data_IF_282335410022
#
_entry.id   IF_282335410022
#
_cell.length_a   1.000
_cell.length_b   1.000
_cell.length_c   1.000
_cell.angle_alpha   90.00
_cell.angle_beta   90.00
_cell.angle_gamma   90.00
#
_symmetry.space_group_name_H-M   'P 1'
#
loop_
_entity.id
_entity.type
_entity.pdbx_description
1 polymer ?
#
# COMPACT_ATOMS: atom_id res chain seq x y z
N UNK A 1 23.62 23.21 -55.91
CA UNK A 1 22.66 24.26 -54.74
C UNK A 1 21.20 24.30 -54.93
N UNK A 2 20.38 23.43 -54.51
CA UNK A 2 19.00 23.82 -53.99
C UNK A 2 18.44 23.39 -53.08
N UNK A 3 18.29 24.57 -52.69
CA UNK A 3 17.39 24.96 -51.24
C UNK A 3 16.16 23.74 -51.22
N UNK A 4 16.09 22.91 -50.23
CA UNK A 4 14.73 22.29 -50.01
C UNK A 4 14.46 22.70 -48.91
N UNK A 5 13.45 23.20 -48.61
CA UNK A 5 12.56 24.18 -47.45
C UNK A 5 11.89 23.00 -46.95
N UNK A 6 12.73 22.00 -45.20
CA UNK A 6 11.64 21.58 -44.70
C UNK A 6 10.58 22.54 -43.55
N UNK A 7 9.46 21.75 -43.72
CA UNK A 7 8.53 22.20 -43.25
C UNK A 7 8.24 21.35 -42.11
N UNK A 8 8.27 21.71 -40.68
CA UNK A 8 8.17 20.56 -39.49
C UNK A 8 7.38 21.23 -38.68
N UNK A 9 6.27 19.77 -39.26
CA UNK A 9 5.76 19.09 -37.89
C UNK A 9 4.51 20.17 -37.20
N UNK A 10 3.62 19.93 -37.56
CA UNK A 10 2.40 20.22 -36.40
C UNK A 10 2.72 19.87 -34.85
N UNK A 11 2.70 20.73 -33.79
CA UNK A 11 2.63 19.84 -32.58
C UNK A 11 0.98 19.54 -32.34
N UNK A 12 1.62 18.36 -32.04
CA UNK A 12 0.75 17.00 -31.20
C UNK A 12 0.36 17.58 -30.13
N UNK A 13 -0.59 18.51 -29.83
CA UNK A 13 -0.98 19.27 -28.26
C UNK A 13 -2.26 18.58 -28.33
N UNK A 14 -1.85 17.62 -27.06
CA UNK A 14 -3.46 16.98 -26.71
C UNK A 14 -4.77 17.53 -26.53
N UNK A 15 -5.33 17.64 -27.21
CA UNK A 15 -6.57 18.04 -26.89
C UNK A 15 -7.49 17.89 -25.67
N UNK A 16 -7.31 19.08 -24.79
CA UNK A 16 -8.02 18.61 -23.41
C UNK A 16 -9.43 18.73 -24.26
N UNK A 17 -10.38 17.86 -24.10
CA UNK A 17 -11.66 17.88 -24.18
C UNK A 17 -11.96 18.52 -23.00
N UNK A 18 -12.36 19.80 -23.00
CA UNK A 18 -12.94 20.61 -21.77
C UNK A 18 -14.51 20.16 -21.62
N UNK A 19 -15.01 19.05 -20.88
CA UNK A 19 -16.18 18.80 -21.33
C UNK A 19 -16.83 19.94 -19.65
N UNK A 20 -17.31 20.82 -20.72
CA UNK A 20 -17.95 21.67 -19.49
C UNK A 20 -19.42 21.10 -18.50
N UNK A 21 -20.21 20.03 -18.73
CA UNK A 21 -20.76 19.41 -18.05
C UNK A 21 -20.28 18.37 -17.29
N UNK A 22 -19.76 18.47 -16.47
CA UNK A 22 -18.70 17.48 -15.52
C UNK A 22 -20.43 16.08 -14.99
N UNK A 23 -20.72 14.80 -15.72
CA UNK A 23 -21.99 14.57 -14.39
C UNK A 23 -21.37 14.40 -13.64
N UNK A 24 -22.87 14.88 -12.40
CA UNK A 24 -22.31 14.96 -10.88
C UNK A 24 -22.10 13.15 -10.20
N UNK A 25 -20.68 13.71 -10.38
CA UNK A 25 -19.99 12.02 -9.41
C UNK A 25 -21.05 11.30 -8.63
N UNK A 26 -21.33 10.58 -8.63
CA UNK A 26 -22.53 10.02 -7.12
C UNK A 26 -21.74 9.97 -6.13
N UNK A 27 -23.05 10.80 -4.71
CA UNK A 27 -22.25 10.54 -3.49
C UNK A 27 -21.32 9.57 -2.83
N UNK A 28 -21.95 8.25 -3.44
CA UNK A 28 -21.43 6.64 -3.18
C UNK A 28 -20.00 7.14 -3.64
N UNK A 29 -19.69 7.82 -5.33
CA UNK A 29 -18.45 7.82 -5.96
C UNK A 29 -17.33 8.38 -4.99
N UNK A 30 -17.96 9.66 -4.35
CA UNK A 30 -17.01 10.70 -4.13
C UNK A 30 -17.44 10.09 -2.67
N UNK A 31 -17.65 9.35 -1.97
CA UNK A 31 -17.24 8.79 -0.46
C UNK A 31 -16.14 7.70 -0.65
N UNK A 32 -16.22 6.56 -1.93
CA UNK A 32 -15.32 5.90 -2.40
C UNK A 32 -13.85 6.71 -2.20
N UNK A 33 -13.87 7.46 -3.21
CA UNK A 33 -12.03 8.62 -3.63
C UNK A 33 -11.91 8.67 -2.17
N UNK A 34 -12.58 8.94 -1.57
CA UNK A 34 -12.38 10.16 -0.24
C UNK A 34 -11.80 9.24 0.73
N UNK A 35 -12.65 7.32 0.75
CA UNK A 35 -12.00 6.77 2.13
C UNK A 35 -10.67 5.81 1.10
N UNK A 36 -10.78 5.69 -0.09
CA UNK A 36 -9.41 5.43 -0.85
C UNK A 36 -8.19 6.10 -0.53
N UNK A 37 -8.53 7.80 0.08
CA UNK A 37 -7.66 8.47 -0.23
C UNK A 37 -6.78 8.34 1.21
N UNK A 38 -8.24 8.48 2.24
CA UNK A 38 -7.57 8.11 3.53
C UNK A 38 -6.96 6.27 4.07
N UNK A 39 -7.34 5.78 2.78
CA UNK A 39 -7.26 4.55 3.08
C UNK A 39 -5.28 4.69 2.83
N UNK A 40 -4.70 4.86 1.19
CA UNK A 40 -3.55 5.17 0.96
C UNK A 40 -2.91 5.77 2.11
N UNK A 41 -2.95 6.95 3.06
CA UNK A 41 -2.50 8.10 3.59
C UNK A 41 -2.52 7.09 4.78
N UNK A 42 -3.34 6.26 5.26
CA UNK A 42 -3.02 5.46 6.69
C UNK A 42 -2.22 4.56 6.45
N UNK A 43 -2.33 3.62 5.31
CA UNK A 43 -1.02 2.88 4.71
C UNK A 43 0.17 3.20 5.20
N UNK A 44 0.63 4.90 4.12
CA UNK A 44 1.84 5.26 3.83
C UNK A 44 2.23 5.55 5.75
N UNK A 45 1.21 6.19 6.61
CA UNK A 45 1.88 6.75 7.81
C UNK A 45 2.02 5.51 9.02
N UNK A 46 0.89 4.62 8.87
CA UNK A 46 1.30 3.14 9.86
C UNK A 46 2.15 2.31 9.37
N UNK A 47 2.81 2.01 8.31
CA UNK A 47 3.99 0.95 7.63
C UNK A 47 5.13 1.47 8.46
N UNK A 48 5.79 2.42 8.25
CA UNK A 48 6.71 3.02 9.36
C UNK A 48 6.60 2.50 10.63
N UNK A 49 5.27 2.50 11.20
CA UNK A 49 5.07 3.19 12.62
C UNK A 49 4.75 1.55 13.22
N UNK A 50 4.87 0.52 11.81
CA UNK A 50 3.91 -0.19 12.49
C UNK A 50 4.78 -1.64 13.81
N UNK A 51 6.04 -1.23 14.08
CA UNK A 51 6.31 -2.13 15.63
C UNK A 51 6.28 -0.82 16.39
N UNK A 52 5.84 0.17 16.89
CA UNK A 52 6.19 1.20 17.27
C UNK A 52 4.39 1.84 17.94
N UNK A 53 4.03 1.48 17.27
CA UNK A 53 2.67 1.80 17.11
C UNK A 53 1.39 0.96 16.53
N UNK A 54 -0.05 1.18 17.06
CA UNK A 54 -0.78 0.08 16.49
C UNK A 54 -1.38 1.61 15.56
N UNK A 55 -1.39 0.09 14.74
CA UNK A 55 -2.61 0.47 13.12
C UNK A 55 -3.70 1.01 13.25
N UNK A 56 -3.98 1.47 12.37
CA UNK A 56 -5.28 1.89 12.16
C UNK A 56 -6.21 1.00 11.81
N UNK A 57 -6.80 0.44 12.51
CA UNK A 57 -8.05 -0.36 11.95
C UNK A 57 -9.13 0.22 11.14
N UNK A 58 -9.14 1.41 10.99
CA UNK A 58 -10.61 2.05 10.49
C UNK A 58 -10.56 1.74 9.24
N UNK A 59 -9.38 1.44 8.49
CA UNK A 59 -9.76 1.37 6.77
C UNK A 59 -10.04 -0.05 6.60
N UNK A 60 -10.38 -1.11 7.33
CA UNK A 60 -10.52 -2.52 6.83
C UNK A 60 -11.75 -2.77 7.86
N UNK A 61 -12.63 -3.72 6.90
CA UNK A 61 -13.73 -4.07 7.13
C UNK A 61 -13.54 -5.34 8.37
N UNK A 62 -14.44 -5.77 9.13
CA UNK A 62 -14.91 -6.06 10.51
C UNK A 62 -14.68 -7.76 10.04
N UNK A 63 -15.21 -8.03 8.10
CA UNK A 63 -14.97 -9.11 7.74
C UNK A 63 -13.58 -9.45 7.03
N UNK A 64 -12.56 -8.82 7.32
CA UNK A 64 -10.83 -8.79 6.37
C UNK A 64 -10.63 -10.06 6.35
N UNK A 65 -10.55 -10.59 5.18
CA UNK A 65 -9.80 -11.98 4.75
C UNK A 65 -8.05 -11.54 4.82
N UNK A 66 -7.62 -12.31 5.53
CA UNK A 66 -6.01 -11.91 5.45
C UNK A 66 -5.41 -13.66 4.41
N UNK A 67 -4.61 -13.53 3.57
CA UNK A 67 -4.13 -14.30 2.94
C UNK A 67 -3.14 -14.11 2.84
N UNK A 68 -2.17 -15.28 3.69
CA UNK A 68 -0.63 -15.19 3.39
C UNK A 68 -0.57 -16.52 2.94
N UNK A 69 0.85 -17.22 2.01
CA UNK A 69 0.85 -18.25 1.53
C UNK A 69 0.87 -19.13 2.00
N UNK A 70 1.47 -19.23 4.03
CA UNK A 70 1.59 -20.13 4.53
C UNK A 70 -0.09 -20.45 5.65
N UNK A 71 -0.75 -19.23 5.97
CA UNK A 71 -2.23 -19.03 6.21
C UNK A 71 -3.06 -18.31 6.00
N UNK A 72 -4.46 -18.41 6.15
CA UNK A 72 -5.81 -17.58 6.02
C UNK A 72 -6.08 -17.23 7.24
N UNK A 73 -6.70 -16.63 7.35
CA UNK A 73 -7.27 -15.87 8.59
C UNK A 73 -8.11 -14.63 8.38
N UNK A 74 -9.44 -14.70 8.94
CA UNK A 74 -10.89 -14.03 8.80
C UNK A 74 -10.85 -13.30 9.89
N UNK A 75 -11.32 -12.09 9.94
CA UNK A 75 -12.03 -11.13 10.69
C UNK A 75 -10.62 -10.08 11.16
N UNK A 76 -11.26 -8.76 11.86
CA UNK A 76 -10.22 -8.27 12.26
C UNK A 76 -9.60 -8.13 13.73
N UNK A 77 -10.19 -9.12 14.98
CA UNK A 77 -9.34 -9.08 15.79
C UNK A 77 -8.28 -10.22 15.78
N UNK A 78 -8.38 -11.41 14.37
CA UNK A 78 -7.29 -11.96 14.18
C UNK A 78 -6.16 -11.38 13.85
N UNK A 79 -6.54 -10.32 12.95
CA UNK A 79 -6.05 -9.48 12.03
C UNK A 79 -4.65 -9.02 13.09
N UNK A 80 -5.86 -8.07 13.93
CA UNK A 80 -4.95 -6.99 15.40
C UNK A 80 -4.16 -8.44 15.91
N UNK A 81 -4.36 -9.34 16.27
CA UNK A 81 -3.07 -10.12 17.17
C UNK A 81 -2.31 -10.60 16.53
N UNK A 82 -2.66 -10.69 15.00
CA UNK A 82 -0.91 -11.24 14.26
C UNK A 82 -0.38 -10.24 13.81
N UNK A 83 -0.34 -8.69 14.05
CA UNK A 83 0.68 -7.44 13.80
C UNK A 83 0.47 -7.17 15.39
N UNK A 84 0.03 -7.24 16.64
CA UNK A 84 0.25 -7.26 17.82
C UNK A 84 1.53 -8.30 18.37
N UNK A 85 1.26 -9.36 17.30
CA UNK A 85 2.33 -10.69 18.00
C UNK A 85 3.51 -10.36 17.14
N UNK A 86 3.35 -9.94 15.98
CA UNK A 86 4.63 -9.77 15.41
C UNK A 86 5.61 -8.66 15.58
N UNK A 87 4.59 -7.13 16.03
CA UNK A 87 5.36 -6.53 17.02
C UNK A 87 5.92 -6.66 17.97
N UNK A 88 5.62 -7.26 18.62
CA UNK A 88 6.03 -8.19 20.39
C UNK A 88 7.12 -9.20 19.70
N UNK A 89 7.16 -9.80 18.87
CA UNK A 89 8.31 -10.69 18.29
C UNK A 89 9.82 -9.81 17.51
N UNK A 90 9.46 -8.77 17.04
CA UNK A 90 9.72 -8.15 16.27
C UNK A 90 10.79 -7.22 17.52
N UNK A 91 10.29 -6.46 18.60
CA UNK A 91 10.47 -6.34 19.97
C UNK A 91 12.06 -7.11 20.92
N UNK A 92 11.53 -8.42 20.82
CA UNK A 92 12.06 -9.23 21.02
C UNK A 92 13.47 -9.69 20.54
N UNK A 93 13.18 -9.73 19.37
CA UNK A 93 14.28 -10.51 18.09
C UNK A 93 15.53 -9.67 17.68
N UNK A 94 15.01 -8.21 17.41
CA UNK A 94 15.14 -6.90 16.85
C UNK A 94 15.63 -5.81 17.90
N UNK A 95 16.79 -5.21 17.49
CA UNK A 95 17.34 -4.04 18.38
C UNK A 95 17.07 -2.88 17.79
N UNK A 96 16.82 -3.19 16.46
CA UNK A 96 16.17 -2.13 15.63
C UNK A 96 15.44 -2.65 14.71
N UNK A 97 14.24 -2.15 14.28
CA UNK A 97 12.97 -3.03 13.09
C UNK A 97 12.36 -1.73 12.85
N UNK A 98 12.84 -1.95 11.80
CA UNK A 98 11.68 -0.34 10.76
C UNK A 98 11.15 -1.28 9.35
N UNK A 99 9.87 -0.52 8.91
CA UNK A 99 9.86 -0.57 7.66
C UNK A 99 9.27 0.40 7.07
N UNK A 100 10.28 0.27 5.66
CA UNK A 100 10.47 1.20 4.82
C UNK A 100 9.32 1.09 3.69
N UNK A 101 7.98 2.07 3.35
CA UNK A 101 6.86 1.78 2.21
C UNK A 101 7.93 2.56 0.94
N UNK A 102 8.14 1.53 -0.12
CA UNK A 102 9.08 2.28 -1.18
C UNK A 102 8.01 2.57 -2.43
N UNK A 103 6.95 1.78 -2.60
CA UNK A 103 5.78 2.43 -3.74
C UNK A 103 4.65 1.91 -2.87
N UNK A 104 3.65 3.16 -3.15
CA UNK A 104 1.96 2.24 -3.08
C UNK A 104 1.48 2.77 -5.15
N UNK A 105 0.91 1.76 -5.77
CA UNK A 105 0.17 1.75 -6.59
C UNK A 105 -0.83 1.27 -6.79
N UNK A 106 -1.83 2.12 -7.65
CA UNK A 106 -2.87 1.18 -7.80
C UNK A 106 -3.29 0.71 -9.91
N UNK A 107 -2.93 -0.65 -9.73
CA UNK A 107 -3.39 -1.38 -10.65
C UNK A 107 -4.45 -1.45 -11.35
N UNK A 108 -5.88 -1.15 -10.38
CA UNK A 108 -6.91 -0.91 -10.44
C UNK A 108 -7.98 -0.05 -9.90
N UNK A 109 -8.91 0.19 -10.11
CA UNK A 109 -9.53 1.03 -9.24
C UNK A 109 -10.02 0.80 -7.78
N UNK A 110 -10.18 -0.34 -7.61
CA UNK A 110 -10.45 -1.55 -6.35
C UNK A 110 -9.06 -2.39 -5.99
N UNK A 111 -8.26 -1.88 -6.41
CA UNK A 111 -6.67 -2.58 -5.43
C UNK A 111 -5.85 -1.54 -5.36
N UNK A 112 -5.18 -1.98 -4.18
CA UNK A 112 -4.04 -1.05 -4.04
C UNK A 112 -3.14 -2.19 -3.76
N UNK A 113 -1.86 -1.73 -4.27
CA UNK A 113 -0.50 -2.86 -4.13
C UNK A 113 0.56 -1.86 -3.48
N UNK A 114 0.94 -2.14 -2.38
CA UNK A 114 2.12 -1.77 -1.30
C UNK A 114 3.75 -2.79 -1.51
N UNK A 115 4.57 -1.87 -2.06
CA UNK A 115 5.68 -2.66 -1.59
C UNK A 115 6.31 -2.11 -0.75
N UNK A 116 6.83 -3.11 0.09
CA UNK A 116 7.77 -2.63 1.03
C UNK A 116 8.76 -3.30 1.61
N UNK A 117 9.30 -2.80 2.53
CA UNK A 117 11.01 -3.42 2.70
C UNK A 117 11.31 -3.15 4.52
N UNK A 118 11.25 -4.57 4.67
CA UNK A 118 11.69 -4.38 6.40
C UNK A 118 13.25 -4.57 6.21
N UNK A 119 13.49 -3.97 7.37
CA UNK A 119 15.11 -3.81 7.97
C UNK A 119 15.01 -3.83 8.97
N UNK A 120 16.12 -5.17 9.28
CA UNK A 120 15.98 -5.31 10.70
C UNK A 120 17.62 -5.51 11.37
N UNK A 121 17.61 -4.94 12.41
CA UNK A 121 18.81 -5.59 13.08
C UNK A 121 18.62 -6.52 14.43
N UNK A 122 19.62 -7.20 14.03
CA UNK A 122 19.16 -8.71 15.14
C UNK A 122 20.02 -8.39 16.33
N UNK A 123 19.50 -8.55 17.59
CA UNK A 123 20.37 -9.09 18.98
C UNK A 123 21.27 -10.28 19.04
N UNK A 124 22.46 -9.93 18.78
CA UNK A 124 23.24 -10.67 19.25
C UNK A 124 25.00 -10.57 18.95
N UNK A 125 25.89 -11.19 18.92
CA UNK A 125 27.54 -10.72 18.74
C UNK A 125 27.52 -10.77 17.35
N UNK A 126 26.64 -10.85 16.49
CA UNK A 126 26.63 -10.89 14.79
C UNK A 126 25.65 -9.45 14.44
N UNK A 127 25.79 -8.49 15.39
CA UNK A 127 25.20 -7.07 15.14
C UNK A 127 26.18 -6.07 14.34
N UNK A 128 26.94 -6.83 13.30
CA UNK A 128 27.40 -6.10 12.19
C UNK A 128 27.82 -6.92 11.18
N UNK A 129 27.26 -7.95 11.51
CA UNK A 129 27.19 -8.85 9.84
C UNK A 129 26.14 -9.27 9.18
N UNK A 130 24.72 -9.19 9.85
CA UNK A 130 23.55 -9.34 9.34
C UNK A 130 22.38 -8.78 9.37
N UNK A 131 22.63 -7.55 8.76
CA UNK A 131 21.45 -6.80 8.04
C UNK A 131 20.29 -7.64 7.25
N UNK A 132 19.22 -7.98 8.27
CA UNK A 132 18.45 -9.22 7.66
C UNK A 132 17.35 -7.58 6.98
N UNK A 133 17.09 -8.04 5.40
CA UNK A 133 16.42 -7.17 4.79
C UNK A 133 15.39 -8.01 3.80
N UNK A 134 14.10 -7.71 4.26
CA UNK A 134 13.03 -8.50 3.66
C UNK A 134 12.55 -7.36 2.78
N UNK A 135 12.37 -7.66 1.68
CA UNK A 135 11.32 -7.25 0.54
C UNK A 135 9.89 -8.21 0.66
N UNK A 136 8.97 -7.32 0.43
CA UNK A 136 7.61 -8.08 0.11
C UNK A 136 6.31 -6.98 -0.12
N UNK A 137 5.49 -7.82 -1.09
CA UNK A 137 4.33 -6.78 -1.96
C UNK A 137 3.50 -7.30 -1.27
N UNK A 138 2.02 -6.33 -0.73
CA UNK A 138 0.84 -6.67 -0.04
C UNK A 138 -0.16 -5.78 -1.23
N UNK A 139 -0.72 -7.26 -1.69
CA UNK A 139 -2.56 -6.19 -2.20
C UNK A 139 -3.16 -6.36 -1.63
N UNK A 140 -4.19 -4.96 -1.00
CA UNK A 140 -5.04 -4.72 -0.97
C UNK A 140 -6.12 -4.71 -1.74
N UNK A 141 -7.59 -5.13 -1.70
CA UNK A 141 -8.50 -5.39 -2.60
C UNK A 141 -9.53 -4.80 -1.62
N UNK A 142 -10.50 -3.56 -2.34
CA UNK A 142 -11.79 -2.69 -1.73
C UNK A 142 -12.99 -2.73 -2.09
N UNK A 143 -13.68 -2.62 -1.48
CA UNK A 143 -15.27 -2.67 -1.57
C UNK A 143 -15.54 -1.53 -2.20
N UNK A 144 -16.80 -1.60 -2.65
CA UNK A 144 -17.78 -0.03 -2.96
C UNK A 144 -17.84 1.08 -2.29
N UNK A 145 -17.10 0.95 -1.24
CA UNK A 145 -17.19 2.04 0.15
C UNK A 145 -15.98 2.26 0.20
N UNK A 146 -15.19 1.75 -0.49
CA UNK A 146 -13.55 1.98 -0.54
C UNK A 146 -12.83 1.61 0.68
N UNK A 147 -13.22 0.37 1.52
CA UNK A 147 -12.76 -0.47 2.80
C UNK A 147 -11.95 -1.68 2.07
N UNK A 148 -10.72 -2.30 2.61
CA UNK A 148 -10.15 -2.98 2.32
C UNK A 148 -11.01 -4.33 3.31
N UNK A 149 -11.30 -5.27 2.14
CA UNK A 149 -11.88 -6.54 2.70
C UNK A 149 -10.64 -7.89 2.31
N UNK A 150 -9.98 -7.90 1.46
CA UNK A 150 -9.11 -8.58 1.11
C UNK A 150 -7.56 -8.39 1.25
N UNK A 151 -7.07 -9.07 1.72
CA UNK A 151 -5.18 -8.58 1.69
C UNK A 151 -4.40 -10.02 1.80
N UNK A 152 -3.65 -10.04 0.46
CA UNK A 152 -2.96 -10.76 -0.30
C UNK A 152 -1.33 -10.59 -0.09
N UNK A 153 -0.40 -11.56 0.60
CA UNK A 153 1.01 -10.75 0.91
C UNK A 153 2.08 -11.65 -0.24
N UNK A 154 2.22 -11.44 -0.65
CA UNK A 154 3.63 -12.05 -1.42
C UNK A 154 4.88 -11.64 -0.99
N UNK A 155 5.41 -12.51 -0.77
CA UNK A 155 6.76 -12.59 0.04
C UNK A 155 7.72 -12.72 -1.18
N UNK A 156 8.70 -12.08 -1.76
CA UNK A 156 9.87 -12.26 -2.46
C UNK A 156 11.41 -13.35 -1.87
#
# INVERSE_FOLDING_TARGET
>A
MSLLIFSPETSFVPKIVHNPNPKPISEDKQQYYVNLGYSIRSLREDFPALFYRELSFDIYRDDIVFKDPLNTFVGIENYKSIFWALGFHGRMFFKALWIDLSRVWQPAEDVIMVRWTVDGIPRGPWESCSRSRFDGTSEYKLDKNGLSYDTDTIRK
#
